data_IF_316929643617
#
_entry.id   IF_316929643617
#
_cell.length_a   1.000
_cell.length_b   1.000
_cell.length_c   1.000
_cell.angle_alpha   90.00
_cell.angle_beta   90.00
_cell.angle_gamma   90.00
#
_symmetry.space_group_name_H-M   'P 1'
#
loop_
_entity.id
_entity.type
_entity.pdbx_description
1 polymer ?
#
# COMPACT_ATOMS: atom_id res chain seq x y z
N UNK A 1 11.09 -20.62 10.82
CA UNK A 1 11.71 -19.96 9.16
C UNK A 1 10.88 -21.17 8.30
N UNK A 2 11.33 -22.16 8.81
CA UNK A 2 11.22 -23.32 8.00
C UNK A 2 9.83 -23.85 7.99
N UNK A 3 8.75 -23.21 8.63
CA UNK A 3 7.54 -23.65 8.71
C UNK A 3 6.74 -22.48 7.81
N UNK A 4 7.27 -21.74 7.63
CA UNK A 4 7.06 -20.15 6.98
C UNK A 4 7.28 -20.75 5.38
N UNK A 5 8.27 -21.36 4.96
CA UNK A 5 8.80 -21.43 3.62
C UNK A 5 7.93 -22.83 3.21
N UNK A 6 7.68 -23.86 4.34
CA UNK A 6 6.58 -25.02 4.24
C UNK A 6 5.52 -24.44 3.33
N UNK A 7 5.12 -23.73 4.30
CA UNK A 7 3.44 -23.10 3.66
C UNK A 7 3.26 -22.42 2.78
N UNK A 8 4.22 -21.69 2.03
CA UNK A 8 4.71 -21.11 0.47
C UNK A 8 4.65 -21.98 -0.31
N UNK A 9 5.35 -23.24 0.17
CA UNK A 9 5.64 -24.24 -0.89
C UNK A 9 4.50 -25.07 -1.06
N UNK A 10 3.40 -25.03 -0.56
CA UNK A 10 1.89 -26.08 -0.40
C UNK A 10 0.97 -24.74 -1.08
N UNK A 11 1.30 -23.63 -0.64
CA UNK A 11 0.51 -22.78 -1.40
C UNK A 11 0.84 -22.49 -2.59
N UNK A 12 2.19 -22.87 -3.13
CA UNK A 12 2.73 -22.76 -4.65
C UNK A 12 2.07 -24.08 -5.42
N UNK A 13 2.13 -25.51 -4.45
CA UNK A 13 1.88 -26.27 -5.36
C UNK A 13 0.18 -26.33 -4.91
N UNK A 14 -0.20 -25.91 -4.41
CA UNK A 14 -1.58 -25.81 -4.90
C UNK A 14 -2.36 -24.99 -5.72
N UNK A 15 -1.44 -24.24 -6.08
CA UNK A 15 -1.05 -23.25 -7.88
C UNK A 15 -1.01 -24.32 -8.62
N UNK A 16 -0.22 -25.08 -8.72
CA UNK A 16 -0.20 -26.27 -9.70
C UNK A 16 -1.17 -26.81 -10.24
N UNK A 17 -2.11 -27.30 -8.89
CA UNK A 17 -3.06 -27.91 -8.92
C UNK A 17 -4.42 -27.39 -9.13
N UNK A 18 -4.56 -25.78 -9.13
CA UNK A 18 -5.35 -24.82 -9.70
C UNK A 18 -5.14 -24.48 -11.17
N UNK A 19 -3.96 -24.61 -11.68
CA UNK A 19 -3.44 -25.22 -13.24
C UNK A 19 -4.26 -26.32 -13.76
N UNK A 20 -4.50 -27.47 -13.05
CA UNK A 20 -5.28 -28.23 -13.52
C UNK A 20 -7.21 -28.53 -13.52
N UNK A 21 -6.98 -27.45 -12.26
CA UNK A 21 -8.84 -27.25 -12.13
C UNK A 21 -9.24 -26.20 -12.24
N UNK A 22 -9.07 -25.57 -13.56
CA UNK A 22 -10.06 -23.98 -14.05
C UNK A 22 -10.97 -24.38 -13.84
N UNK A 23 -11.77 -23.37 -13.09
CA UNK A 23 -13.26 -22.86 -13.23
C UNK A 23 -14.13 -23.56 -12.51
N UNK A 24 -14.44 -24.01 -11.50
CA UNK A 24 -15.53 -24.60 -10.46
C UNK A 24 -15.11 -25.54 -9.56
N UNK A 25 -14.89 -24.94 -7.70
CA UNK A 25 -15.83 -23.67 -7.26
C UNK A 25 -14.46 -24.11 -5.77
N UNK A 26 -14.44 -22.65 -5.26
CA UNK A 26 -13.87 -22.95 -4.27
C UNK A 26 -14.91 -23.18 -3.47
N UNK A 27 -14.54 -23.79 -2.55
CA UNK A 27 -15.50 -24.80 -1.49
C UNK A 27 -16.65 -24.08 -0.76
N UNK A 28 -17.75 -24.66 -0.48
CA UNK A 28 -18.92 -24.07 -0.25
C UNK A 28 -18.72 -23.43 0.99
N UNK A 29 -17.82 -23.42 1.84
CA UNK A 29 -17.17 -23.06 3.12
C UNK A 29 -16.16 -21.73 2.71
N UNK A 30 -15.01 -21.84 1.76
CA UNK A 30 -14.49 -20.71 1.38
C UNK A 30 -15.59 -19.72 0.92
N UNK A 31 -16.17 -20.17 -0.19
CA UNK A 31 -17.40 -18.84 -0.97
C UNK A 31 -18.35 -18.24 0.10
N UNK A 32 -18.82 -18.96 1.16
CA UNK A 32 -19.76 -18.50 2.20
C UNK A 32 -18.87 -17.95 3.36
N UNK A 33 -17.33 -17.74 3.51
CA UNK A 33 -16.15 -16.71 4.09
C UNK A 33 -16.42 -15.30 3.34
N UNK A 34 -15.98 -16.03 2.28
CA UNK A 34 -15.66 -14.67 1.18
C UNK A 34 -16.98 -13.68 1.20
N UNK A 35 -17.74 -14.64 1.24
CA UNK A 35 -19.34 -13.50 0.99
C UNK A 35 -19.45 -12.97 2.13
N UNK A 36 -19.31 -13.39 3.02
CA UNK A 36 -19.38 -13.00 5.27
C UNK A 36 -18.48 -11.89 4.67
N UNK A 37 -16.63 -11.75 4.04
CA UNK A 37 -16.27 -10.45 4.30
C UNK A 37 -17.07 -9.60 4.11
N UNK A 38 -17.63 -9.46 2.08
CA UNK A 38 -18.30 -8.58 1.32
C UNK A 38 -19.34 -7.98 2.11
N UNK A 39 -20.16 -9.09 2.62
CA UNK A 39 -20.83 -8.82 3.40
C UNK A 39 -20.84 -7.46 5.31
N UNK A 40 -19.71 -7.79 5.64
CA UNK A 40 -19.06 -7.49 6.33
C UNK A 40 -18.53 -5.96 6.15
N UNK A 41 -17.88 -5.85 4.98
CA UNK A 41 -17.19 -4.63 4.28
C UNK A 41 -19.07 -3.44 4.10
N UNK A 42 -19.62 -4.56 3.58
CA UNK A 42 -21.09 -3.21 2.91
C UNK A 42 -21.32 -2.87 4.29
N UNK A 43 -21.95 -3.98 5.49
CA UNK A 43 -22.31 -3.60 7.00
C UNK A 43 -21.75 -2.44 7.48
N UNK A 44 -20.41 -2.26 7.77
CA UNK A 44 -19.63 -1.76 8.33
C UNK A 44 -19.45 0.04 7.14
N UNK A 45 -19.75 0.27 6.88
CA UNK A 45 -19.78 1.17 5.39
C UNK A 45 -21.47 1.53 5.58
N UNK A 46 -21.99 1.15 5.66
CA UNK A 46 -24.03 1.26 6.31
C UNK A 46 -24.40 1.63 7.68
N UNK A 47 -23.59 0.46 8.67
CA UNK A 47 -23.87 1.02 9.56
C UNK A 47 -23.74 2.03 10.06
N UNK A 48 -24.22 3.05 11.04
CA UNK A 48 -24.51 4.38 11.39
C UNK A 48 -22.62 4.82 11.33
N UNK A 49 -22.48 5.19 10.92
CA UNK A 49 -21.26 6.23 10.68
C UNK A 49 -20.47 6.81 12.46
N UNK A 50 -21.80 7.95 12.72
CA UNK A 50 -22.07 7.77 13.92
C UNK A 50 -21.12 7.24 14.90
N UNK A 51 -22.10 6.29 15.37
CA UNK A 51 -21.29 5.10 16.57
C UNK A 51 -20.10 4.61 16.48
N UNK A 52 -19.61 3.77 15.17
CA UNK A 52 -18.37 3.68 14.75
C UNK A 52 -17.36 4.77 14.92
N UNK A 53 -17.74 5.69 14.06
CA UNK A 53 -16.65 6.94 13.63
C UNK A 53 -16.90 7.90 15.53
N UNK A 54 -17.52 7.85 15.95
CA UNK A 54 -17.72 7.94 17.65
C UNK A 54 -16.34 7.44 18.65
N UNK A 55 -16.67 6.50 18.57
CA UNK A 55 -15.91 5.12 19.01
C UNK A 55 -14.83 5.06 18.92
N UNK A 56 -14.24 5.33 17.32
CA UNK A 56 -12.88 4.87 17.12
C UNK A 56 -12.30 6.44 16.84
N UNK A 57 -13.04 7.00 16.56
CA UNK A 57 -12.45 9.04 16.72
C UNK A 57 -11.64 8.80 18.19
N UNK A 58 -12.47 8.51 19.09
CA UNK A 58 -11.99 8.99 20.51
C UNK A 58 -10.56 8.07 20.86
N UNK A 59 -10.05 6.71 20.12
CA UNK A 59 -9.08 6.37 20.04
C UNK A 59 -8.07 6.90 19.04
N UNK A 60 -8.28 7.70 18.21
CA UNK A 60 -7.11 8.43 17.62
C UNK A 60 -7.26 10.30 18.02
N UNK A 61 -8.03 10.31 18.19
CA UNK A 61 -8.14 11.73 18.59
C UNK A 61 -6.74 12.61 19.33
N UNK A 62 -6.19 12.11 20.19
CA UNK A 62 -4.78 12.31 20.74
C UNK A 62 -3.96 12.58 19.98
N UNK A 63 -3.82 11.84 18.65
CA UNK A 63 -2.37 11.72 17.32
C UNK A 63 -2.54 13.35 16.70
N UNK A 64 -1.60 13.61 16.22
CA UNK A 64 -1.03 14.28 15.31
C UNK A 64 -2.18 14.15 13.83
N UNK A 65 -2.38 15.47 13.42
CA UNK A 65 -3.00 14.79 12.19
C UNK A 65 -2.03 15.17 10.82
N UNK A 66 -1.74 14.05 10.25
CA UNK A 66 -0.62 13.85 9.32
C UNK A 66 -1.23 14.80 8.18
N UNK A 67 -1.76 15.37 7.62
CA UNK A 67 -1.91 16.33 6.30
C UNK A 67 -1.66 17.95 6.63
N UNK A 68 -1.32 18.23 8.49
CA UNK A 68 -0.99 19.14 8.69
C UNK A 68 0.32 18.82 8.58
N UNK A 69 1.27 17.86 9.32
CA UNK A 69 2.49 17.45 8.96
C UNK A 69 3.02 17.60 7.61
N UNK A 70 2.11 17.41 6.75
CA UNK A 70 2.54 17.16 5.12
C UNK A 70 2.64 18.76 4.58
N UNK A 71 1.17 19.57 4.96
CA UNK A 71 0.86 20.65 4.40
C UNK A 71 2.36 22.09 5.00
N UNK A 72 2.63 21.67 6.39
CA UNK A 72 3.86 22.39 6.63
C UNK A 72 5.11 22.19 6.07
N UNK A 73 5.19 21.37 5.25
CA UNK A 73 6.56 21.51 3.99
C UNK A 73 7.73 21.41 5.26
N UNK A 74 7.85 20.48 5.92
CA UNK A 74 8.69 20.59 7.23
C UNK A 74 9.77 19.15 6.83
N UNK A 75 9.88 18.80 5.36
CA UNK A 75 10.80 18.30 4.64
C UNK A 75 11.16 18.57 3.38
N UNK A 76 12.53 17.67 2.81
CA UNK A 76 13.40 17.87 1.63
C UNK A 76 12.49 16.35 1.15
N UNK A 77 12.54 15.51 1.41
CA UNK A 77 11.85 14.28 0.93
C UNK A 77 10.56 13.66 1.59
N UNK A 78 9.54 13.57 1.33
CA UNK A 78 8.46 12.50 2.08
C UNK A 78 8.18 10.97 1.15
N UNK A 79 8.59 10.18 2.03
CA UNK A 79 8.79 8.89 1.39
C UNK A 79 7.53 8.37 2.02
N UNK A 80 6.82 7.83 1.22
CA UNK A 80 4.88 7.09 1.02
C UNK A 80 5.10 5.53 0.65
N UNK A 81 4.86 5.08 1.70
CA UNK A 81 4.93 3.67 2.17
C UNK A 81 3.25 3.22 1.23
N UNK A 82 2.73 2.45 0.73
CA UNK A 82 1.41 1.89 0.73
C UNK A 82 0.81 1.53 1.82
N UNK A 83 0.02 1.63 2.26
CA UNK A 83 -0.87 0.43 3.45
C UNK A 83 0.09 0.68 4.70
N UNK A 84 0.95 0.91 4.75
CA UNK A 84 2.00 1.12 5.99
C UNK A 84 1.28 1.33 7.49
N UNK A 85 1.35 0.26 8.16
CA UNK A 85 1.27 0.26 9.70
C UNK A 85 2.07 1.07 10.66
N UNK A 86 1.61 1.76 11.28
CA UNK A 86 2.46 2.08 12.63
C UNK A 86 3.16 1.03 13.20
N UNK A 87 2.72 -0.01 13.66
CA UNK A 87 2.62 -1.39 14.97
C UNK A 87 3.96 -1.96 13.95
N UNK A 88 3.95 -2.74 13.01
CA UNK A 88 4.92 -3.48 12.47
C UNK A 88 5.33 -2.43 11.71
N UNK A 89 5.69 -1.10 11.23
CA UNK A 89 7.22 -0.23 11.21
C UNK A 89 7.85 0.01 11.48
N UNK A 90 7.39 0.32 13.29
CA UNK A 90 8.12 0.59 14.27
C UNK A 90 8.87 -0.13 14.98
N UNK A 91 8.66 -1.97 14.46
CA UNK A 91 9.17 -3.01 15.37
C UNK A 91 10.85 -3.26 14.29
N UNK A 92 10.31 -2.71 12.48
CA UNK A 92 11.45 -3.72 11.58
C UNK A 92 12.09 -2.24 11.53
N UNK A 93 11.46 -0.98 11.36
CA UNK A 93 12.56 0.36 10.83
C UNK A 93 14.09 0.46 10.90
N UNK A 94 13.97 0.15 11.99
CA UNK A 94 15.43 0.11 12.94
C UNK A 94 16.60 -0.67 12.95
N UNK A 95 15.89 -1.77 11.83
CA UNK A 95 17.58 -2.28 11.50
C UNK A 95 17.46 -2.45 10.16
N UNK A 96 17.03 -0.81 9.31
CA UNK A 96 17.09 -0.67 8.34
C UNK A 96 18.02 0.82 8.03
N UNK A 97 17.41 1.76 9.51
CA UNK A 97 17.63 3.11 9.36
C UNK A 97 17.04 3.55 10.78
N UNK A 98 18.22 4.60 11.31
CA UNK A 98 17.89 5.51 12.50
C UNK A 98 17.21 6.92 12.22
N UNK A 99 16.38 7.21 13.45
CA UNK A 99 15.89 8.46 13.49
C UNK A 99 14.89 8.21 14.51
N UNK A 100 13.73 9.31 14.25
CA UNK A 100 13.01 9.53 15.17
C UNK A 100 11.12 8.90 14.85
N UNK A 101 10.52 7.91 15.52
CA UNK A 101 9.55 7.69 14.81
C UNK A 101 8.42 8.03 15.87
N UNK A 102 7.32 8.55 15.12
CA UNK A 102 5.94 8.80 16.11
C UNK A 102 5.00 8.27 15.57
N UNK A 103 3.60 7.83 15.76
CA UNK A 103 2.61 7.58 15.03
C UNK A 103 2.04 8.93 14.80
N UNK A 104 1.33 9.04 13.62
CA UNK A 104 0.28 9.75 12.91
C UNK A 104 -1.07 9.64 12.79
N UNK A 105 -2.02 10.39 12.50
CA UNK A 105 -3.22 10.30 12.26
C UNK A 105 -3.21 10.21 10.23
N UNK A 106 -3.59 9.43 10.07
CA UNK A 106 -3.76 9.79 8.74
C UNK A 106 -5.18 10.30 8.50
N UNK A 107 -5.91 11.09 7.23
CA UNK A 107 -7.39 11.86 6.93
C UNK A 107 -7.63 10.40 6.38
N UNK A 108 -7.59 9.55 6.13
CA UNK A 108 -8.10 8.54 5.53
C UNK A 108 -7.33 6.97 5.20
N UNK A 109 -8.62 5.78 4.72
CA UNK A 109 -7.86 4.43 5.24
C UNK A 109 -8.08 3.95 3.64
N UNK A 110 -7.75 4.82 2.64
CA UNK A 110 -7.84 4.40 1.42
C UNK A 110 -6.83 5.31 1.00
N UNK A 111 -5.85 5.01 -0.55
CA UNK A 111 -5.05 5.93 -1.19
C UNK A 111 -6.02 7.37 -1.97
N UNK A 112 -7.44 6.89 -2.42
CA UNK A 112 -7.78 8.20 -3.58
C UNK A 112 -8.25 8.84 -2.11
N UNK A 113 -8.88 8.16 -1.46
CA UNK A 113 -9.40 9.45 -0.34
C UNK A 113 -8.58 10.09 0.23
N UNK A 114 -7.32 9.84 0.61
CA UNK A 114 -6.03 10.22 1.21
C UNK A 114 -5.15 11.40 0.15
N UNK A 115 -5.21 11.34 -1.10
CA UNK A 115 -5.01 12.02 -2.02
C UNK A 115 -5.82 13.18 -2.09
N UNK A 116 -7.12 12.80 -2.00
CA UNK A 116 -8.02 14.08 -2.16
C UNK A 116 -7.73 14.85 -0.75
N UNK A 117 -7.75 14.26 0.36
CA UNK A 117 -8.07 15.20 1.79
C UNK A 117 -6.31 15.78 1.58
N UNK A 118 -5.17 15.21 1.14
CA UNK A 118 -4.00 15.74 1.34
C UNK A 118 -3.63 17.31 0.19
N UNK A 119 -4.19 16.66 -1.07
CA UNK A 119 -3.11 17.20 -2.39
C UNK A 119 -4.33 18.24 -2.69
N UNK A 120 -5.57 17.99 -2.67
CA UNK A 120 -6.84 18.67 -3.80
C UNK A 120 -6.84 19.88 -2.71
N UNK A 121 -6.73 20.49 -1.92
CA UNK A 121 -6.33 22.02 -1.25
C UNK A 121 -5.94 23.38 -2.44
N UNK A 122 -5.16 23.12 -2.70
CA UNK A 122 -4.02 23.76 -3.76
C UNK A 122 -3.63 23.10 -4.87
N UNK A 123 -2.73 23.90 -5.68
CA UNK A 123 -1.58 23.59 -6.56
C UNK A 123 -0.41 23.69 -5.88
N UNK A 124 0.78 22.58 -6.03
CA UNK A 124 1.62 22.61 -5.31
C UNK A 124 3.29 22.62 -6.28
N UNK A 125 2.92 23.99 -6.67
CA UNK A 125 4.59 24.07 -7.84
C UNK A 125 5.77 23.91 -7.31
N UNK A 126 5.96 23.22 -5.48
CA UNK A 126 7.39 22.99 -5.40
C UNK A 126 7.64 21.94 -5.10
N UNK A 127 6.19 20.67 -5.52
CA UNK A 127 6.61 19.06 -5.23
C UNK A 127 6.75 19.02 -6.76
N UNK A 128 8.05 17.83 -6.84
CA UNK A 128 7.85 16.80 -7.75
C UNK A 128 7.90 15.45 -6.89
N UNK A 129 6.47 14.47 -7.61
CA UNK A 129 6.14 13.93 -7.64
C UNK A 129 6.49 12.42 -8.04
N UNK A 130 7.03 11.38 -7.45
CA UNK A 130 7.63 10.40 -8.02
C UNK A 130 6.42 8.98 -7.48
N UNK A 131 5.24 8.40 -8.67
CA UNK A 131 4.38 7.44 -8.29
C UNK A 131 4.63 6.45 -9.02
N UNK A 132 4.68 5.21 -8.00
CA UNK A 132 4.59 4.19 -8.57
C UNK A 132 2.91 3.43 -8.55
N UNK A 133 2.09 4.20 -8.22
CA UNK A 133 0.82 3.71 -7.95
C UNK A 133 -0.08 4.99 -8.97
N UNK A 134 -0.78 4.27 -9.90
CA UNK A 134 -1.74 4.41 -10.77
C UNK A 134 -2.75 5.87 -10.34
N UNK A 135 -3.07 6.08 -9.28
CA UNK A 135 -3.93 6.90 -8.78
C UNK A 135 -3.54 8.43 -8.98
N UNK A 136 -2.24 8.64 -9.05
CA UNK A 136 -1.80 9.58 -9.35
C UNK A 136 -0.73 9.56 -10.47
N UNK A 137 -1.68 10.35 -11.46
CA UNK A 137 -1.38 10.35 -13.02
C UNK A 137 -2.05 11.74 -13.83
N UNK A 138 -1.05 11.89 -14.67
CA UNK A 138 -1.55 12.91 -15.83
C UNK A 138 -2.58 13.10 -17.07
N UNK A 139 -3.21 12.02 -16.92
CA UNK A 139 -3.97 10.95 -17.68
C UNK A 139 -5.41 11.52 -17.46
N UNK A 140 -5.84 11.72 -15.76
CA UNK A 140 -7.10 12.15 -15.32
C UNK A 140 -7.63 10.81 -14.91
N UNK A 141 -7.45 9.93 -14.77
CA UNK A 141 -7.88 8.25 -15.30
C UNK A 141 -8.72 8.31 -13.76
N UNK A 142 -8.81 9.04 -12.87
CA UNK A 142 -9.46 8.82 -11.73
C UNK A 142 -10.20 10.21 -11.26
N UNK A 143 -11.77 9.82 -10.91
CA UNK A 143 -12.45 10.97 -11.30
C UNK A 143 -12.24 11.83 -9.12
N UNK A 144 -11.97 10.21 -8.35
CA UNK A 144 -12.11 10.92 -7.33
C UNK A 144 -10.55 11.91 -6.43
N UNK A 145 -9.54 11.85 -7.45
CA UNK A 145 -8.72 13.00 -7.40
C UNK A 145 -7.99 12.74 -8.39
N UNK A 146 -8.10 14.53 -9.01
CA UNK A 146 -7.05 14.78 -10.40
C UNK A 146 -6.10 15.70 -10.34
N UNK A 147 -5.19 14.87 -10.53
CA UNK A 147 -3.38 14.83 -10.08
C UNK A 147 -2.85 15.45 -11.35
N UNK A 148 -3.81 16.23 -12.65
CA UNK A 148 -2.92 17.19 -13.55
C UNK A 148 -3.08 18.48 -12.99
N UNK A 149 -1.93 19.02 -13.42
CA UNK A 149 -1.50 20.19 -13.12
C UNK A 149 -1.47 20.76 -11.60
N UNK A 150 -1.36 19.47 -10.93
CA UNK A 150 -1.32 19.76 -8.97
C UNK A 150 0.02 19.88 -8.72
N UNK A 151 1.28 19.68 -9.07
CA UNK A 151 2.63 19.59 -9.11
C UNK A 151 3.70 20.15 -9.94
N UNK A 152 4.49 20.04 -9.39
CA UNK A 152 6.24 20.79 -10.51
C UNK A 152 6.12 19.97 -11.71
N UNK A 153 5.97 18.73 -11.22
CA UNK A 153 6.52 17.36 -11.66
C UNK A 153 6.06 16.30 -11.52
N UNK A 154 5.23 15.61 -11.98
CA UNK A 154 5.03 13.81 -11.89
C UNK A 154 5.81 12.67 -12.67
N UNK A 155 6.58 11.73 -11.75
CA UNK A 155 7.18 10.59 -12.94
C UNK A 155 6.59 9.98 -12.39
N UNK A 156 5.60 9.15 -13.53
CA UNK A 156 4.23 8.19 -13.43
C UNK A 156 5.18 7.00 -13.60
N UNK A 157 6.32 5.96 -12.45
CA UNK A 157 6.56 4.97 -12.68
C UNK A 157 5.68 3.99 -12.78
N UNK A 158 4.90 3.76 -12.45
CA UNK A 158 3.61 2.97 -13.20
C UNK A 158 3.38 2.49 -13.70
N UNK A 159 4.09 3.18 -15.61
CA UNK A 159 3.52 3.47 -16.85
C UNK A 159 4.91 2.26 -17.48
N UNK A 160 6.31 2.92 -16.67
CA UNK A 160 7.15 2.01 -17.75
C UNK A 160 7.49 1.23 -16.44
N UNK A 161 8.03 1.38 -15.24
CA UNK A 161 8.33 0.31 -14.22
C UNK A 161 7.53 -0.60 -13.80
N UNK A 162 6.53 -0.92 -14.39
CA UNK A 162 5.86 -2.25 -14.13
C UNK A 162 6.31 -3.15 -14.50
N UNK A 163 6.19 -4.68 -13.02
CA UNK A 163 6.61 -5.71 -13.58
C UNK A 163 5.84 -6.66 -13.64
N UNK A 164 5.49 -7.41 -14.79
CA UNK A 164 4.75 -8.36 -14.90
C UNK A 164 4.70 -9.62 -14.13
N UNK A 165 5.83 -10.42 -13.91
CA UNK A 165 6.52 -10.95 -13.07
C UNK A 165 6.24 -10.55 -11.56
N UNK A 166 6.49 -10.07 -10.62
CA UNK A 166 5.62 -9.30 -9.40
C UNK A 166 4.40 -8.66 -9.60
N UNK A 167 3.71 -8.22 -10.24
CA UNK A 167 2.08 -8.04 -10.99
C UNK A 167 2.29 -6.57 -10.18
N UNK A 168 3.10 -6.07 -9.92
CA UNK A 168 3.84 -4.59 -9.12
C UNK A 168 4.72 -3.84 -9.77
N UNK A 169 4.94 -2.43 -9.53
CA UNK A 169 5.84 -1.74 -9.76
C UNK A 169 7.34 -2.21 -8.62
N UNK A 170 8.25 -2.34 -9.01
CA UNK A 170 9.27 -3.10 -7.77
C UNK A 170 9.96 -1.43 -7.13
N UNK A 171 10.50 -2.02 -6.35
CA UNK A 171 10.96 -0.48 -5.61
C UNK A 171 12.23 0.34 -5.87
N UNK A 172 13.23 -1.08 -6.47
CA UNK A 172 14.31 -0.48 -7.46
C UNK A 172 13.51 0.41 -8.47
N UNK A 173 12.61 0.47 -9.40
CA UNK A 173 12.29 0.96 -10.49
C UNK A 173 11.74 2.93 -10.38
N UNK A 174 11.12 2.53 -8.19
CA UNK A 174 10.63 3.77 -8.04
C UNK A 174 12.35 4.72 -7.39
N UNK A 175 13.21 3.67 -6.76
CA UNK A 175 14.33 4.60 -6.69
C UNK A 175 15.60 4.89 -8.16
N UNK A 176 15.05 4.26 -9.19
CA UNK A 176 15.51 4.77 -10.43
C UNK A 176 14.73 6.00 -10.97
N UNK A 177 13.31 6.05 -10.73
CA UNK A 177 12.42 7.09 -11.23
C UNK A 177 13.09 8.51 -10.66
N UNK A 178 13.22 8.46 -8.68
CA UNK A 178 13.49 9.24 -8.61
C UNK A 178 14.78 9.88 -8.92
N UNK A 179 15.90 9.04 -9.36
CA UNK A 179 17.05 9.88 -10.12
C UNK A 179 16.66 10.26 -11.69
N UNK A 180 15.74 9.77 -12.22
CA UNK A 180 15.03 10.30 -12.97
C UNK A 180 14.52 11.73 -13.57
N UNK A 181 13.85 11.76 -12.37
CA UNK A 181 12.87 12.71 -11.92
C UNK A 181 13.69 14.31 -11.44
N UNK A 182 14.69 13.90 -10.61
CA UNK A 182 16.27 15.30 -9.90
C UNK A 182 16.77 15.13 -11.16
N UNK A 183 17.17 14.14 -11.97
CA UNK A 183 18.18 14.74 -13.30
C UNK A 183 16.96 15.68 -14.34
N UNK A 184 15.89 15.14 -14.84
CA UNK A 184 14.84 16.08 -15.61
C UNK A 184 14.39 17.55 -15.26
N UNK A 185 14.64 17.66 -13.75
CA UNK A 185 14.47 19.29 -12.55
C UNK A 185 15.57 19.89 -12.92
N UNK A 186 16.83 19.25 -12.77
CA UNK A 186 18.47 19.73 -12.50
C UNK A 186 18.24 20.05 -14.09
N UNK A 187 18.13 19.61 -15.69
CA UNK A 187 17.99 20.16 -16.55
C UNK A 187 17.34 21.44 -16.76
N UNK A 188 16.06 21.45 -16.17
CA UNK A 188 14.83 22.66 -16.14
C UNK A 188 15.26 23.52 -15.27
N UNK A 189 16.46 23.58 -14.55
CA UNK A 189 17.09 24.31 -13.80
C UNK A 189 16.81 24.71 -12.52
N UNK A 190 16.40 23.64 -12.17
CA UNK A 190 15.35 23.14 -10.30
C UNK A 190 16.50 22.50 -9.57
N UNK A 191 17.09 23.57 -8.62
CA UNK A 191 17.64 22.70 -7.19
C UNK A 191 16.70 21.98 -6.32
N UNK A 192 17.14 20.58 -6.32
CA UNK A 192 16.75 20.15 -4.82
C UNK A 192 16.43 20.40 -3.71
N UNK A 193 15.95 20.67 -2.74
CA UNK A 193 15.67 21.68 -1.89
C UNK A 193 15.48 22.98 -1.65
N UNK A 194 15.73 23.58 -2.49
CA UNK A 194 15.65 25.34 -2.72
C UNK A 194 14.58 25.22 -3.19
N UNK A 195 14.38 25.04 -4.66
CA UNK A 195 13.20 25.05 -5.43
C UNK A 195 12.36 23.92 -5.64
N UNK A 196 12.67 23.03 -4.87
CA UNK A 196 11.36 22.11 -4.78
C UNK A 196 11.59 20.55 -4.01
N UNK A 197 10.39 20.24 -3.25
CA UNK A 197 10.68 19.05 -2.65
C UNK A 197 10.51 17.30 -3.73
N UNK A 198 10.85 16.38 -2.98
CA UNK A 198 10.30 15.12 -3.34
C UNK A 198 8.96 14.71 -2.61
N UNK A 199 8.17 13.70 -3.00
CA UNK A 199 7.50 13.27 -2.76
C UNK A 199 7.74 11.58 -3.70
N UNK A 200 7.95 10.68 -3.01
CA UNK A 200 8.50 9.56 -3.59
C UNK A 200 7.20 8.41 -2.85
N UNK A 201 6.64 7.69 -3.57
CA UNK A 201 5.13 6.90 -3.55
C UNK A 201 5.42 5.55 -3.69
N UNK A 202 5.65 4.36 -3.04
CA UNK A 202 5.94 3.16 -3.34
C UNK A 202 4.51 2.57 -2.67
N UNK A 203 4.04 1.49 -3.95
CA UNK A 203 3.22 0.22 -3.58
C UNK A 203 3.27 -0.18 -2.42
N UNK A 204 4.98 -0.52 -2.12
CA UNK A 204 4.89 -1.52 -1.03
C UNK A 204 4.67 -1.00 0.44
N UNK A 205 4.30 -1.41 1.88
CA UNK A 205 4.24 -2.99 1.79
C UNK A 205 2.75 -3.83 1.34
N UNK A 206 1.74 -2.93 0.67
CA UNK A 206 0.47 -3.20 0.29
C UNK A 206 0.86 -4.08 -0.65
N UNK A 207 -0.54 -5.46 -1.08
CA UNK A 207 -0.49 -6.68 -1.59
C UNK A 207 -0.30 -5.80 -3.57
N UNK A 208 0.33 -6.62 -4.18
CA UNK A 208 0.47 -7.99 -4.17
C UNK A 208 1.84 -8.30 -3.31
N UNK A 209 2.34 -9.14 -2.33
CA UNK A 209 3.12 -9.81 -1.54
C UNK A 209 4.12 -10.45 -2.45
N UNK A 210 5.41 -10.06 -2.44
CA UNK A 210 6.04 -10.46 -3.31
C UNK A 210 6.52 -12.67 -3.27
N UNK A 211 6.13 -12.59 -1.92
CA UNK A 211 6.13 -14.16 -1.29
C UNK A 211 5.13 -15.39 -2.33
N UNK A 212 4.18 -14.57 -2.79
CA UNK A 212 2.56 -15.06 -3.32
C UNK A 212 3.30 -14.19 -5.17
N UNK A 213 4.74 -14.46 -5.68
CA UNK A 213 4.44 -13.69 -6.64
C UNK A 213 3.86 -14.35 -7.65
N UNK A 214 4.04 -15.92 -8.03
CA UNK A 214 3.48 -16.60 -8.21
C UNK A 214 1.89 -17.20 -8.35
N UNK A 215 1.49 -17.28 -7.24
CA UNK A 215 -0.07 -16.63 -7.61
C UNK A 215 -0.46 -15.63 -8.27
N UNK A 216 0.08 -14.42 -8.03
CA UNK A 216 0.01 -13.29 -8.36
C UNK A 216 -0.31 -13.03 -9.84
N UNK A 217 0.74 -13.66 -10.80
CA UNK A 217 1.32 -13.62 -11.58
C UNK A 217 0.15 -14.59 -12.73
N UNK A 218 -0.24 -15.57 -12.00
CA UNK A 218 -1.01 -16.68 -12.35
C UNK A 218 -2.62 -16.10 -12.16
N UNK A 219 -2.87 -15.67 -10.95
CA UNK A 219 -4.26 -15.17 -11.27
C UNK A 219 -4.26 -13.56 -12.24
N UNK A 220 -3.50 -12.87 -12.61
CA UNK A 220 -3.04 -11.97 -13.59
C UNK A 220 -3.08 -12.51 -14.70
N UNK A 221 -2.83 -13.81 -15.07
CA UNK A 221 -2.80 -14.70 -16.17
C UNK A 221 -4.27 -14.69 -16.02
N UNK A 222 -5.07 -15.23 -15.05
CA UNK A 222 -6.59 -15.72 -15.58
C UNK A 222 -7.53 -14.76 -15.93
N UNK A 223 -7.39 -13.78 -15.28
CA UNK A 223 -8.07 -12.30 -15.07
C UNK A 223 -8.04 -11.55 -16.36
N UNK A 224 -7.06 -12.13 -17.30
CA UNK A 224 -6.83 -11.36 -19.03
C UNK A 224 -7.57 -12.44 -19.81
N UNK A 225 -7.59 -13.65 -19.05
CA UNK A 225 -8.86 -14.56 -19.74
C UNK A 225 -9.53 -14.43 -20.23
N UNK A 226 -10.60 -13.47 -19.34
CA UNK A 226 -12.36 -13.05 -19.47
C UNK A 226 -12.99 -13.60 -18.69
N UNK A 227 -12.45 -14.70 -17.35
CA UNK A 227 -13.22 -15.35 -16.61
C UNK A 227 -14.46 -14.12 -15.62
N UNK A 228 -15.40 -14.16 -16.60
CA UNK A 228 -16.56 -12.94 -15.21
C UNK A 228 -16.67 -13.15 -14.23
N UNK A 229 -16.80 -14.54 -13.80
CA UNK A 229 -16.90 -14.67 -12.20
C UNK A 229 -16.26 -14.30 -11.48
N UNK A 230 -14.57 -14.49 -11.96
CA UNK A 230 -13.59 -14.19 -10.98
C UNK A 230 -13.31 -12.26 -11.32
N UNK A 231 -14.29 -11.69 -11.98
CA UNK A 231 -14.28 -10.31 -12.10
C UNK A 231 -14.73 -9.81 -11.00
N UNK A 232 -15.68 -10.07 -10.33
CA UNK A 232 -16.41 -9.70 -9.10
C UNK A 232 -15.07 -8.99 -7.99
N UNK A 233 -14.57 -10.36 -7.86
CA UNK A 233 -13.25 -10.35 -6.34
C UNK A 233 -12.01 -9.89 -7.04
N UNK A 234 -11.30 -8.77 -6.27
CA UNK A 234 -10.07 -8.08 -6.40
C UNK A 234 -9.24 -8.96 -6.45
N UNK A 235 -7.96 -9.11 -6.70
CA UNK A 235 -6.79 -10.04 -6.87
C UNK A 235 -6.38 -10.21 -5.07
N UNK A 236 -6.66 -9.42 -4.18
CA UNK A 236 -6.37 -9.67 -3.14
C UNK A 236 -7.51 -10.32 -2.22
N UNK A 237 -8.42 -10.70 -2.71
CA UNK A 237 -9.81 -11.10 -2.23
C UNK A 237 -9.40 -13.08 -2.87
N UNK A 238 -8.83 -13.17 -4.17
CA UNK A 238 -8.37 -14.32 -4.67
C UNK A 238 -7.60 -15.20 -4.04
N UNK A 239 -6.17 -14.40 -3.56
CA UNK A 239 -5.49 -14.38 -2.55
C UNK A 239 -5.80 -15.13 -1.17
N UNK A 240 -6.78 -14.22 -0.76
CA UNK A 240 -7.86 -15.20 0.61
C UNK A 240 -8.47 -15.91 0.45
N UNK A 241 -9.24 -16.50 -0.85
CA UNK A 241 -10.12 -17.80 -1.36
C UNK A 241 -8.93 -19.15 -1.01
N UNK A 242 -7.62 -18.88 -1.78
CA UNK A 242 -6.46 -19.98 -2.40
C UNK A 242 -5.84 -20.19 -0.61
N UNK A 243 -5.52 -19.05 -0.19
CA UNK A 243 -5.46 -19.15 1.59
C UNK A 243 -6.33 -19.86 2.11
N UNK A 244 -7.54 -19.97 2.15
CA UNK A 244 -8.58 -20.29 3.11
C UNK A 244 -8.93 -21.82 2.33
N UNK A 245 -8.60 -21.88 0.88
CA UNK A 245 -8.78 -23.73 0.18
C UNK A 245 -7.42 -24.59 1.28
N UNK A 246 -6.47 -23.78 1.38
CA UNK A 246 -5.68 -24.49 2.05
C UNK A 246 -5.23 -24.56 3.41
N UNK A 247 -5.62 -23.84 4.12
CA UNK A 247 -6.13 -23.16 5.67
C UNK A 247 -7.05 -23.40 6.20
N UNK A 248 -7.24 -24.23 7.23
CA UNK A 248 -9.02 -24.28 7.39
C UNK A 248 -9.06 -22.83 8.71
N UNK A 249 -7.77 -23.25 9.79
CA UNK A 249 -8.21 -21.98 10.19
C UNK A 249 -7.70 -20.48 9.79
N UNK A 250 -8.64 -19.56 9.87
CA UNK A 250 -8.72 -18.44 9.83
C UNK A 250 -7.77 -17.22 10.34
N UNK A 251 -7.46 -17.60 11.76
CA UNK A 251 -6.14 -17.53 12.64
C UNK A 251 -4.66 -17.46 11.64
N UNK A 252 -4.95 -18.95 11.24
CA UNK A 252 -3.06 -19.28 10.36
C UNK A 252 -3.33 -18.34 9.32
N UNK A 253 -4.63 -18.32 8.22
CA UNK A 253 -4.83 -17.27 7.37
C UNK A 253 -4.39 -15.75 7.84
N UNK A 254 -4.70 -14.94 8.98
CA UNK A 254 -4.10 -14.25 9.18
C UNK A 254 -2.47 -14.23 9.88
N UNK A 255 -1.77 -14.97 10.16
CA UNK A 255 -0.63 -14.87 10.28
C UNK A 255 0.12 -15.09 9.11
N UNK A 256 -0.20 -16.02 8.15
CA UNK A 256 0.37 -16.11 6.83
C UNK A 256 0.16 -14.59 6.29
N UNK A 257 -0.71 -13.93 5.96
CA UNK A 257 -0.86 -12.81 5.76
C UNK A 257 -0.25 -11.82 6.48
N UNK A 258 -0.01 -11.41 7.47
CA UNK A 258 1.20 -10.56 8.15
C UNK A 258 2.43 -11.00 8.16
N UNK A 259 2.97 -12.23 8.19
CA UNK A 259 4.45 -12.57 7.62
C UNK A 259 4.50 -12.16 6.16
N UNK A 260 3.84 -12.19 5.69
CA UNK A 260 3.64 -12.12 4.00
C UNK A 260 4.22 -10.62 4.02
N UNK A 261 2.89 -9.97 4.37
CA UNK A 261 2.74 -7.94 4.52
C UNK A 261 4.36 -7.65 4.90
N UNK A 262 5.09 -8.24 6.60
CA UNK A 262 6.06 -7.95 6.76
C UNK A 262 7.51 -8.26 5.89
N UNK A 263 7.05 -9.25 5.12
CA UNK A 263 8.43 -9.68 4.41
C UNK A 263 8.43 -8.25 3.26
N UNK A 264 7.32 -8.11 2.77
CA UNK A 264 6.87 -6.83 1.32
C UNK A 264 7.50 -5.77 2.09
N UNK A 265 7.19 -5.28 3.78
CA UNK A 265 7.68 -4.47 4.33
C UNK A 265 9.13 -4.21 4.49
N UNK A 266 9.71 -5.40 4.86
CA UNK A 266 11.47 -5.65 4.86
C UNK A 266 12.03 -5.31 3.67
N UNK A 267 11.57 -5.51 2.39
CA UNK A 267 12.02 -5.58 1.19
C UNK A 267 12.03 -4.03 0.85
N UNK A 268 11.31 -3.53 0.90
CA UNK A 268 10.76 -1.80 -0.17
C UNK A 268 11.72 -0.93 1.48
N UNK A 269 11.99 -1.47 2.77
CA UNK A 269 12.58 -0.13 3.44
C UNK A 269 13.86 -0.79 2.97
N UNK A 270 15.37 -1.87 2.31
CA UNK A 270 16.13 -1.93 1.78
C UNK A 270 15.74 -1.19 0.77
N UNK A 271 15.61 -0.76 -0.30
CA UNK A 271 15.50 0.34 -0.88
C UNK A 271 15.06 1.55 -0.60
N UNK A 272 14.29 1.81 0.51
CA UNK A 272 14.45 3.32 1.13
C UNK A 272 15.35 3.46 1.58
N UNK A 273 15.99 2.98 2.45
CA UNK A 273 17.32 2.79 3.16
C UNK A 273 18.50 3.22 2.03
N UNK A 274 18.67 2.71 0.99
CA UNK A 274 18.99 3.12 -0.29
C UNK A 274 18.89 4.49 -1.01
N UNK A 275 17.83 4.94 -1.09
CA UNK A 275 17.12 6.05 -1.20
C UNK A 275 17.64 7.19 -0.43
N UNK A 276 17.52 7.22 1.25
CA UNK A 276 17.27 7.40 1.64
C UNK A 276 19.06 8.23 1.96
N UNK A 277 19.86 7.28 1.89
CA UNK A 277 21.48 7.60 2.02
C UNK A 277 21.78 8.47 0.73
N UNK A 278 20.85 8.14 -0.39
CA UNK A 278 21.47 9.57 -2.33
C UNK A 278 20.31 10.36 -1.34
N UNK A 279 20.01 11.05 -0.57
CA UNK A 279 18.88 12.13 -0.60
C UNK A 279 19.96 12.78 0.45
N UNK A 280 19.91 14.26 -0.05
CA UNK A 280 20.34 15.49 1.40
C UNK A 280 18.88 15.61 1.99
N UNK A 281 18.91 16.11 3.30
CA UNK A 281 17.89 16.92 3.81
C UNK A 281 17.17 16.33 4.72
N UNK A 282 16.24 17.11 5.12
CA UNK A 282 15.32 16.48 6.24
C UNK A 282 13.98 15.09 5.53
N UNK A 283 14.44 13.62 5.89
CA UNK A 283 13.54 13.15 5.10
C UNK A 283 12.56 12.59 6.09
N UNK A 284 11.73 12.48 5.75
CA UNK A 284 10.30 11.84 6.20
C UNK A 284 9.63 10.64 5.93
N UNK A 285 9.45 9.50 6.89
CA UNK A 285 8.93 8.62 5.89
C UNK A 285 7.40 8.16 6.47
N UNK A 286 6.55 8.14 5.64
CA UNK A 286 5.27 8.38 6.44
C UNK A 286 4.66 7.02 5.54
N UNK A 287 3.09 6.62 5.81
CA UNK A 287 2.31 6.44 4.55
C UNK A 287 0.48 6.86 4.50
N UNK A 288 0.28 6.42 3.43
CA UNK A 288 -0.95 6.75 2.90
C UNK A 288 -1.90 6.35 3.74
N UNK A 289 -2.04 5.40 4.06
CA UNK A 289 -3.04 4.53 5.36
C UNK A 289 -2.30 3.13 5.72
N UNK A 290 -3.21 2.70 6.64
CA UNK A 290 -2.95 1.21 6.99
C UNK A 290 -3.60 -0.03 6.49
N UNK A 291 -3.27 -0.87 7.03
CA UNK A 291 -3.72 -2.50 6.31
C UNK A 291 -4.05 -2.97 7.37
N UNK A 292 -5.65 -4.26 7.28
CA UNK A 292 -6.09 -4.91 8.44
C UNK A 292 -5.43 -6.62 7.53
N UNK A 293 -4.94 -7.25 8.13
CA UNK A 293 -4.58 -8.50 8.51
C UNK A 293 -5.05 -9.41 9.23
N UNK A 294 -6.22 -9.37 9.13
CA UNK A 294 -7.36 -10.34 9.93
C UNK A 294 -7.95 -9.73 11.15
N UNK A 295 -7.82 -8.51 11.97
CA UNK A 295 -8.24 -7.87 12.70
C UNK A 295 -10.12 -7.72 12.41
N UNK A 296 -10.72 -8.18 14.03
CA UNK A 296 -12.18 -8.44 13.30
C UNK A 296 -12.56 -9.21 12.29
N UNK A 297 -11.95 -10.47 12.05
CA UNK A 297 -11.80 -10.97 11.07
C UNK A 297 -11.78 -10.37 9.47
N UNK A 298 -11.64 -9.03 9.14
CA UNK A 298 -11.16 -8.52 8.39
C UNK A 298 -10.01 -8.37 7.98
N UNK A 299 -9.93 -7.91 6.09
CA UNK A 299 -8.50 -7.81 5.47
C UNK A 299 -8.50 -6.82 4.52
N UNK A 300 -7.35 -6.45 4.36
CA UNK A 300 -7.06 -5.15 3.70
C UNK A 300 -7.36 -3.93 4.24
N UNK A 301 -7.98 -2.82 3.44
CA UNK A 301 -7.71 -1.57 3.80
C UNK A 301 -9.21 -1.38 2.97
N UNK A 302 -10.44 -1.64 3.50
CA UNK A 302 -11.76 -1.14 3.62
C UNK A 302 -12.21 0.08 4.05
N UNK A 303 -12.73 1.22 3.03
CA UNK A 303 -12.83 2.93 3.70
C UNK A 303 -13.42 2.69 5.02
N UNK A 304 -13.40 2.45 6.16
CA UNK A 304 -13.63 2.86 7.10
C UNK A 304 -12.36 3.24 8.55
N UNK A 305 -12.95 4.14 9.36
CA UNK A 305 -12.56 4.69 10.11
C UNK A 305 -11.46 3.96 11.38
N UNK A 306 -11.06 2.85 10.95
CA UNK A 306 -10.25 2.18 11.84
C UNK A 306 -9.28 2.54 12.09
N UNK A 307 -8.05 2.19 13.61
CA UNK A 307 -7.21 2.46 13.54
C UNK A 307 -5.90 1.97 13.29
N UNK A 308 -6.36 0.82 12.52
CA UNK A 308 -4.94 -0.07 12.13
C UNK A 308 -5.12 0.16 10.43
N UNK A 309 -6.11 0.98 10.02
CA UNK A 309 -5.84 1.99 8.51
C UNK A 309 -5.40 3.43 8.78
N UNK A 310 -5.29 4.09 9.83
CA UNK A 310 -5.52 5.17 9.69
C UNK A 310 -4.28 5.48 11.16
N UNK A 311 -3.75 4.95 11.56
CA UNK A 311 -2.48 5.08 12.62
C UNK A 311 -1.37 4.19 11.81
N UNK A 312 -0.63 5.53 11.11
CA UNK A 312 0.82 5.39 10.56
C UNK A 312 1.82 5.74 10.72
N UNK A 313 2.97 5.71 10.38
CA UNK A 313 4.44 5.95 10.84
C UNK A 313 4.51 7.33 10.54
N UNK A 314 5.24 8.03 11.13
CA UNK A 314 6.04 9.45 10.97
C UNK A 314 7.44 9.29 11.61
N UNK A 315 7.99 8.61 10.35
CA UNK A 315 9.78 8.74 11.10
C UNK A 315 10.55 9.51 10.33
N UNK A 316 11.32 10.84 11.11
CA UNK A 316 12.11 11.29 10.51
C UNK A 316 13.97 10.85 10.50
N UNK A 317 14.12 10.35 9.55
CA UNK A 317 15.46 9.89 9.17
C UNK A 317 16.80 10.65 10.04
N UNK A 318 17.61 10.16 10.67
CA UNK A 318 18.81 10.94 11.57
C UNK A 318 19.53 11.22 10.27
#
# INVERSE_FOLDING_TARGET
VLGFIEMIDQVNNVLDIIRSYLVNRFSLGTRLWLFSLLLKYHLLKTASPLIIYTAWNSKISGYERQEKLIWSKNFDALILLDACRYDVFSIVVYEYLDGRLKPVVSPASYTTSWLRHVWSNKIWNDIVYVSATLFVNKRGLFKEFDARDKFLHMEEVWDWGWSKDLAMVPPSKVNLAVKIAMTKMKIRGFRYRRDYRLVVHYIQPHVPYIVFKNTFALIHQYKKMGYKELSKFTLSHLLLGLLKETIIDNNEVSKVLRRAYEHNLRWVLKYVAELASYLDGRIVITSDHGELLGEYGLYFHPDVPLPQLRLVPWFVVR
#
